data_IF_191656661443
#
_entry.id   IF_191656661443
#
_cell.length_a   1.000
_cell.length_b   1.000
_cell.length_c   1.000
_cell.angle_alpha   90.00
_cell.angle_beta   90.00
_cell.angle_gamma   90.00
#
_symmetry.space_group_name_H-M   'P 1'
#
loop_
_entity.id
_entity.type
_entity.pdbx_description
1 polymer ?
#
# COMPACT_ATOMS: atom_id res chain seq x y z
N UNK A 1 -6.32 0.41 -9.03
CA UNK A 1 -6.20 0.51 -7.85
C UNK A 1 -7.56 -0.56 -7.36
N UNK A 2 -8.82 -0.25 -7.13
CA UNK A 2 -10.05 -0.49 -6.13
C UNK A 2 -10.08 -1.95 -6.79
N UNK A 3 -10.13 -2.07 -8.13
CA UNK A 3 -10.52 -3.49 -8.87
C UNK A 3 -9.31 -4.60 -8.70
N UNK A 4 -8.07 -4.12 -7.75
CA UNK A 4 -7.33 -4.90 -7.71
C UNK A 4 -6.80 -5.25 -6.48
N UNK A 5 -7.57 -4.17 -5.55
CA UNK A 5 -7.93 -4.55 -4.46
C UNK A 5 -8.76 -5.70 -3.73
N UNK A 6 -10.30 -4.97 -4.64
CA UNK A 6 -11.22 -6.10 -4.41
C UNK A 6 -11.00 -7.37 -4.95
N UNK A 7 -10.05 -7.47 -6.07
CA UNK A 7 -9.57 -9.40 -6.58
C UNK A 7 -8.79 -9.89 -5.30
N UNK A 8 -8.17 -9.26 -4.38
CA UNK A 8 -7.41 -9.91 -4.00
C UNK A 8 -7.71 -9.50 -2.23
N UNK A 9 -8.96 -9.94 -1.46
CA UNK A 9 -9.31 -9.06 -0.34
C UNK A 9 -8.07 -9.63 0.88
N UNK A 10 -8.11 -11.33 0.83
CA UNK A 10 -7.37 -11.68 1.84
C UNK A 10 -5.76 -11.10 1.84
N UNK A 11 -5.51 -10.73 0.74
CA UNK A 11 -3.76 -10.55 0.79
C UNK A 11 -3.25 -9.06 0.69
N UNK A 12 -4.29 -8.26 0.64
CA UNK A 12 -4.09 -6.64 0.50
C UNK A 12 -5.10 -6.29 1.48
N UNK A 13 -4.72 -4.56 1.84
CA UNK A 13 -5.46 -3.93 2.72
C UNK A 13 -5.16 -2.75 2.39
N UNK A 14 -6.19 -1.74 2.41
CA UNK A 14 -6.02 -0.51 2.25
C UNK A 14 -6.51 0.48 3.75
N UNK A 15 -5.92 1.34 4.16
CA UNK A 15 -5.92 1.95 5.28
C UNK A 15 -5.80 3.33 5.08
N UNK A 16 -7.16 4.46 5.19
CA UNK A 16 -7.09 5.88 5.47
C UNK A 16 -6.74 6.02 6.61
N UNK A 17 -5.81 7.74 6.64
CA UNK A 17 -5.39 8.29 7.43
C UNK A 17 -5.75 9.48 7.53
N UNK A 18 -6.03 9.99 8.42
CA UNK A 18 -6.71 11.55 8.17
C UNK A 18 -5.63 11.87 9.62
N UNK A 19 -4.82 12.78 9.40
CA UNK A 19 -3.81 13.34 10.28
C UNK A 19 -4.04 14.60 10.58
N UNK A 20 -4.43 14.81 11.89
CA UNK A 20 -5.24 16.13 12.20
C UNK A 20 -4.69 16.73 13.60
N UNK A 21 -3.83 17.41 13.16
CA UNK A 21 -2.96 17.92 14.76
C UNK A 21 -3.81 19.01 15.52
N UNK A 22 -4.98 19.53 15.00
CA UNK A 22 -5.52 20.56 15.30
C UNK A 22 -6.67 19.90 16.64
N UNK A 23 -6.82 19.75 17.69
CA UNK A 23 -7.99 19.26 18.64
C UNK A 23 -9.41 19.63 18.50
N UNK A 24 -9.92 20.52 18.00
CA UNK A 24 -10.83 21.47 17.02
C UNK A 24 -11.35 20.73 16.22
N UNK A 25 -10.18 20.61 15.59
CA UNK A 25 -10.36 19.88 13.76
C UNK A 25 -11.10 18.71 14.04
N UNK A 26 -9.77 17.72 14.68
CA UNK A 26 -10.45 16.73 14.59
C UNK A 26 -11.62 16.27 15.52
N UNK A 27 -11.84 17.35 16.72
CA UNK A 27 -13.02 17.19 17.21
C UNK A 27 -14.67 17.13 16.14
N UNK A 28 -14.29 18.26 15.28
CA UNK A 28 -15.65 17.93 14.18
C UNK A 28 -15.58 16.92 13.51
N UNK A 29 -14.54 16.80 13.23
CA UNK A 29 -14.46 15.16 11.98
C UNK A 29 -14.75 14.55 12.85
N UNK A 30 -14.48 14.10 14.11
CA UNK A 30 -15.44 13.03 14.66
C UNK A 30 -16.75 12.99 14.68
N UNK A 31 -17.25 14.50 14.78
CA UNK A 31 -18.81 14.86 15.06
C UNK A 31 -19.33 13.92 13.47
N UNK A 32 -18.18 14.26 12.26
CA UNK A 32 -19.11 14.25 10.73
C UNK A 32 -18.34 12.93 10.58
N UNK A 33 -17.84 12.02 11.75
CA UNK A 33 -17.46 10.93 11.08
C UNK A 33 -18.15 9.65 10.64
N UNK A 34 -19.41 9.93 11.78
CA UNK A 34 -20.78 8.85 11.60
C UNK A 34 -21.36 8.85 10.21
N UNK A 35 -21.57 9.98 9.59
CA UNK A 35 -22.12 10.47 8.46
C UNK A 35 -21.46 10.29 7.22
N UNK A 36 -20.14 10.48 7.33
CA UNK A 36 -18.79 10.00 6.44
C UNK A 36 -18.85 8.28 6.08
N UNK A 37 -18.54 7.90 7.60
CA UNK A 37 -18.84 6.33 7.08
C UNK A 37 -20.03 5.95 6.37
N UNK A 38 -20.84 6.16 6.28
CA UNK A 38 -22.36 6.47 5.70
C UNK A 38 -22.01 6.04 4.31
N UNK A 39 -21.12 6.60 3.36
CA UNK A 39 -20.64 6.71 2.17
C UNK A 39 -19.20 6.02 1.74
N UNK A 40 -18.90 5.38 2.89
CA UNK A 40 -17.92 4.08 3.21
C UNK A 40 -18.35 2.86 2.51
N UNK A 41 -17.78 1.93 2.11
CA UNK A 41 -18.21 0.48 2.49
C UNK A 41 -17.57 0.13 3.47
N UNK A 42 -18.16 -0.74 4.29
CA UNK A 42 -18.73 -1.29 5.54
C UNK A 42 -17.30 -2.05 6.35
N UNK A 43 -16.82 -2.95 5.02
CA UNK A 43 -15.41 -3.42 5.26
C UNK A 43 -14.16 -2.00 5.66
N UNK A 44 -14.67 -0.99 5.22
CA UNK A 44 -13.20 0.46 5.69
C UNK A 44 -13.66 0.90 6.83
N UNK A 45 -14.90 1.13 7.24
CA UNK A 45 -15.20 1.97 8.34
C UNK A 45 -14.30 1.44 9.77
N UNK A 46 -13.46 0.34 9.71
CA UNK A 46 -12.76 -0.24 10.63
C UNK A 46 -11.08 0.36 9.90
N UNK A 47 -11.29 0.43 9.21
CA UNK A 47 -9.63 0.98 8.60
C UNK A 47 -9.44 2.19 8.12
N UNK A 48 -10.24 3.35 8.59
CA UNK A 48 -10.42 4.63 8.72
C UNK A 48 -9.93 5.11 9.94
N UNK A 49 -8.69 6.07 10.19
CA UNK A 49 -8.16 6.28 11.15
C UNK A 49 -8.18 7.86 11.51
N UNK A 50 -8.57 8.63 12.62
CA UNK A 50 -8.25 9.92 12.56
C UNK A 50 -6.56 10.03 14.16
N UNK A 51 -5.92 10.26 13.38
CA UNK A 51 -4.75 10.55 13.81
C UNK A 51 -4.23 11.84 14.48
N UNK A 52 -4.04 12.14 15.60
CA UNK A 52 -3.79 13.25 16.16
C UNK A 52 -2.74 13.56 16.98
N UNK A 53 -1.71 12.20 17.08
CA UNK A 53 -0.67 12.27 17.61
C UNK A 53 0.13 10.94 17.21
N UNK A 54 1.40 11.15 17.49
CA UNK A 54 2.67 10.09 16.75
C UNK A 54 3.49 10.29 15.46
N UNK A 55 2.73 11.33 14.76
CA UNK A 55 3.32 11.57 13.48
C UNK A 55 4.51 12.73 13.81
N UNK A 56 5.18 12.10 14.55
CA UNK A 56 6.75 13.51 14.19
C UNK A 56 7.29 13.72 12.95
N UNK A 57 7.82 14.90 12.91
CA UNK A 57 8.43 15.50 12.20
C UNK A 57 9.63 14.74 11.29
N UNK A 58 10.54 13.43 12.62
CA UNK A 58 11.32 13.04 12.21
C UNK A 58 10.67 11.96 10.90
N UNK A 59 9.75 11.65 11.66
CA UNK A 59 8.77 10.47 10.96
C UNK A 59 8.41 11.16 9.72
N UNK A 60 8.25 12.30 9.66
CA UNK A 60 7.08 12.70 8.26
C UNK A 60 8.46 12.79 7.35
N UNK A 61 9.80 13.06 7.99
CA UNK A 61 10.73 13.57 7.09
C UNK A 61 11.12 11.82 6.31
N UNK A 62 11.38 11.03 7.32
CA UNK A 62 11.71 9.37 6.98
C UNK A 62 10.84 9.03 5.81
N UNK A 63 9.53 9.61 5.93
CA UNK A 63 8.47 9.05 4.74
C UNK A 63 8.30 9.85 3.65
N UNK A 64 9.07 10.74 3.79
CA UNK A 64 9.17 12.17 2.74
C UNK A 64 8.02 13.09 2.76
N UNK A 65 7.11 12.71 3.77
CA UNK A 65 5.77 13.53 4.05
C UNK A 65 6.39 15.34 4.34
N UNK A 66 6.59 15.76 3.31
CA UNK A 66 7.31 17.92 3.06
C UNK A 66 6.27 18.55 3.57
N UNK A 67 5.02 18.18 3.22
CA UNK A 67 3.70 19.08 3.00
C UNK A 67 2.65 18.79 3.46
N UNK A 68 2.23 19.05 4.71
CA UNK A 68 0.83 18.61 5.53
C UNK A 68 -0.30 18.91 4.58
N UNK A 69 -0.12 19.72 3.61
CA UNK A 69 -1.62 20.15 2.89
C UNK A 69 -2.22 19.28 1.53
N UNK A 70 -1.57 18.38 1.11
CA UNK A 70 -1.74 17.28 0.23
C UNK A 70 -1.77 16.16 0.65
N UNK A 71 -2.49 15.48 0.29
CA UNK A 71 -3.01 13.97 0.45
C UNK A 71 -1.57 12.98 -0.18
N UNK A 72 -0.91 12.09 0.72
CA UNK A 72 -0.04 10.71 0.43
C UNK A 72 -0.97 9.45 0.24
N UNK A 73 -0.27 8.69 -0.92
CA UNK A 73 -0.25 7.55 -0.86
C UNK A 73 0.71 6.30 -0.30
N UNK A 74 0.96 5.88 -0.04
CA UNK A 74 2.21 4.77 -0.13
C UNK A 74 1.86 3.45 0.01
N UNK A 75 2.67 2.60 -0.83
CA UNK A 75 2.26 0.89 -0.97
C UNK A 75 3.61 0.69 -0.12
N UNK A 76 3.07 -0.25 0.96
CA UNK A 76 4.06 -1.23 1.88
C UNK A 76 3.94 -2.49 1.43
N UNK A 77 5.08 -3.17 1.55
CA UNK A 77 5.16 -4.49 1.35
C UNK A 77 4.82 -5.36 3.04
N UNK A 78 4.60 -6.49 3.35
CA UNK A 78 4.60 -7.77 4.07
C UNK A 78 5.26 -7.08 5.58
N UNK A 79 6.56 -6.92 5.21
CA UNK A 79 7.51 -5.94 6.46
C UNK A 79 7.71 -4.90 6.72
N UNK A 80 6.46 -3.48 6.17
CA UNK A 80 6.37 -2.44 6.34
C UNK A 80 7.15 -1.52 5.71
N UNK A 81 7.85 -2.02 4.57
CA UNK A 81 8.30 -1.20 3.93
C UNK A 81 8.11 -0.84 2.63
N UNK A 82 8.02 0.65 2.79
CA UNK A 82 7.72 1.66 1.37
C UNK A 82 8.29 1.29 0.44
N UNK A 83 7.41 0.02 -1.05
CA UNK A 83 7.93 0.05 -2.15
C UNK A 83 7.63 0.73 -3.33
N UNK A 84 6.48 1.92 -2.87
CA UNK A 84 6.10 2.92 -4.26
C UNK A 84 5.25 3.87 -2.85
N UNK A 85 5.59 5.35 -3.61
CA UNK A 85 5.09 6.87 -2.56
C UNK A 85 4.39 7.45 -3.69
N UNK A 86 3.39 7.98 -3.92
CA UNK A 86 2.82 9.02 -4.80
C UNK A 86 1.95 10.42 -3.70
N UNK A 87 2.12 11.24 -4.11
CA UNK A 87 1.74 12.74 -2.98
C UNK A 87 0.51 13.42 -4.27
N UNK A 88 -0.45 14.20 -4.04
CA UNK A 88 -1.03 15.11 -4.46
C UNK A 88 -2.01 14.34 -5.29
N UNK A 89 -2.34 14.63 -6.48
CA UNK A 89 -3.33 14.08 -7.67
C UNK A 89 -2.41 13.24 -8.54
N UNK A 90 -2.99 12.13 -8.91
CA UNK A 90 -2.52 11.45 -9.23
C UNK A 90 -2.56 11.24 -10.92
N UNK A 91 -1.07 11.32 -12.14
CA UNK A 91 -1.78 11.00 -13.36
C UNK A 91 -1.73 9.03 -14.35
N UNK A 92 -2.55 9.29 -14.60
CA UNK A 92 -2.99 8.32 -15.58
C UNK A 92 -1.60 7.17 -15.02
N UNK A 93 -0.54 7.60 -15.81
CA UNK A 93 0.84 6.74 -15.12
C UNK A 93 1.63 6.72 -13.62
N UNK A 94 0.52 7.51 -13.53
CA UNK A 94 0.97 7.34 -11.90
C UNK A 94 0.35 6.09 -11.26
N UNK A 95 -0.96 6.08 -11.84
CA UNK A 95 -2.30 5.29 -11.27
C UNK A 95 -1.46 3.40 -11.55
N UNK A 96 -1.15 3.97 -12.90
CA UNK A 96 -0.69 2.08 -13.50
C UNK A 96 0.48 1.85 -12.82
N UNK A 97 1.69 2.85 -12.47
CA UNK A 97 2.55 2.34 -12.07
C UNK A 97 2.38 1.75 -10.36
N UNK A 98 1.32 2.48 -9.37
CA UNK A 98 0.74 1.57 -8.48
C UNK A 98 0.55 0.33 -8.39
N UNK A 99 -0.37 0.22 -9.96
CA UNK A 99 -1.41 -1.00 -9.88
C UNK A 99 -0.15 -2.49 -10.25
N UNK A 100 0.72 -1.69 -10.77
CA UNK A 100 1.57 -2.98 -11.13
C UNK A 100 2.69 -2.95 -10.26
N UNK A 101 2.69 -2.26 -8.84
CA UNK A 101 3.83 -2.38 -7.76
C UNK A 101 2.96 -3.06 -7.13
N UNK A 102 1.46 -2.87 -6.82
CA UNK A 102 0.50 -4.20 -5.87
C UNK A 102 0.66 -4.89 -6.21
N UNK A 103 0.31 -5.45 -7.53
CA UNK A 103 0.49 -6.64 -8.42
C UNK A 103 1.81 -7.81 -8.08
N UNK A 104 3.03 -7.51 -8.47
CA UNK A 104 4.13 -7.46 -7.93
C UNK A 104 4.34 -7.90 -6.25
N UNK A 105 3.36 -7.26 -5.79
CA UNK A 105 3.92 -7.55 -3.96
C UNK A 105 3.44 -8.81 -3.77
N UNK A 106 1.95 -8.46 -4.85
CA UNK A 106 1.10 -10.03 -3.96
C UNK A 106 1.55 -11.41 -4.85
N UNK A 107 1.87 -11.19 -5.64
CA UNK A 107 2.85 -12.18 -6.58
C UNK A 107 3.95 -12.65 -5.46
N UNK A 108 5.32 -11.44 -5.35
CA UNK A 108 6.13 -11.78 -4.34
C UNK A 108 5.44 -12.81 -2.93
N UNK A 109 4.76 -12.03 -2.39
CA UNK A 109 3.85 -12.64 -1.33
C UNK A 109 3.05 -14.35 -1.17
N UNK A 110 2.65 -14.36 -2.43
CA UNK A 110 2.36 -15.65 -2.72
C UNK A 110 3.86 -16.87 -2.48
N UNK A 111 4.49 -16.21 -3.79
CA UNK A 111 5.81 -17.56 -4.18
C UNK A 111 6.52 -17.86 -2.66
N UNK A 112 6.92 -16.17 -1.43
CA UNK A 112 7.05 -16.18 -0.19
C UNK A 112 6.26 -17.64 0.88
N UNK A 113 4.70 -17.82 0.64
CA UNK A 113 4.39 -18.53 1.02
C UNK A 113 4.44 -19.96 0.49
N UNK A 114 4.41 -20.14 -0.84
CA UNK A 114 4.97 -21.88 -1.62
C UNK A 114 6.35 -22.07 -1.18
N UNK A 115 7.37 -21.30 -1.10
CA UNK A 115 8.66 -21.47 -0.95
C UNK A 115 8.71 -21.94 0.51
N UNK A 116 7.81 -21.35 1.92
CA UNK A 116 7.53 -21.70 3.45
C UNK A 116 6.68 -22.72 3.42
N UNK A 117 5.74 -23.18 2.90
CA UNK A 117 4.94 -24.23 2.85
C UNK A 117 5.71 -26.03 2.27
N UNK A 118 6.97 -25.67 1.51
CA UNK A 118 7.58 -26.82 1.32
C UNK A 118 7.18 -27.13 -0.70
N UNK A 119 6.05 -26.41 -1.30
CA UNK A 119 5.66 -26.60 -2.64
C UNK A 119 6.16 -26.68 -3.18
N UNK A 120 7.48 -25.52 -3.07
CA UNK A 120 8.88 -25.40 -4.14
C UNK A 120 9.77 -26.46 -3.95
N UNK A 121 9.10 -27.63 -4.18
CA UNK A 121 9.90 -28.80 -4.32
C UNK A 121 9.40 -29.55 -5.65
N UNK A 122 9.46 -28.76 -6.64
CA UNK A 122 9.61 -29.01 -8.29
C UNK A 122 9.44 -28.03 -9.18
N UNK A 123 10.71 -27.49 -9.51
CA UNK A 123 10.55 -27.27 -11.01
C UNK A 123 11.85 -27.24 -11.55
N UNK A 124 12.23 -27.67 -12.67
CA UNK A 124 13.73 -27.90 -12.99
C UNK A 124 14.54 -26.56 -13.39
N UNK A 125 15.12 -26.12 -12.47
CA UNK A 125 16.11 -25.02 -13.25
C UNK A 125 16.72 -25.40 -14.76
N UNK A 126 15.75 -24.67 -15.82
CA UNK A 126 16.31 -24.34 -17.19
C UNK A 126 17.85 -23.83 -17.10
N UNK A 127 18.69 -25.08 -17.46
CA UNK A 127 20.43 -24.61 -17.25
C UNK A 127 20.12 -24.20 -19.20
N UNK A 128 20.45 -22.46 -18.58
CA UNK A 128 20.85 -22.05 -20.06
C UNK A 128 22.21 -22.69 -20.76
N UNK A 129 22.02 -23.08 -21.86
CA UNK A 129 23.54 -23.92 -22.47
C UNK A 129 23.87 -22.80 -23.37
N UNK A 130 25.21 -21.84 -22.30
CA UNK A 130 25.70 -21.19 -23.88
C UNK A 130 27.02 -22.04 -24.49
N UNK A 131 25.98 -21.97 -26.02
CA UNK A 131 26.46 -22.71 -27.09
C UNK A 131 27.87 -21.01 -26.93
N UNK A 132 28.98 -21.44 -27.01
CA UNK A 132 30.34 -20.81 -27.51
C UNK A 132 30.19 -21.15 -29.20
N UNK A 133 30.39 -19.72 -29.61
CA UNK A 133 30.59 -19.55 -31.41
C UNK A 133 31.81 -20.31 -31.72
N UNK A 134 31.91 -21.52 -32.57
CA UNK A 134 33.58 -21.51 -33.38
C UNK A 134 33.63 -21.05 -34.37
N UNK A 135 34.83 -20.91 -34.36
CA UNK A 135 35.84 -20.12 -35.23
C UNK A 135 35.18 -19.29 -36.95
#
# INVERSE_FOLDING_TARGET
MYETLAANPLTTQRIDINLEENRLKAWLIRFFMGNMRRKMPRDQHDKYFLVQKGMTDGIKQAIGMLNSKVGYVYLLDDYGHIRWAGSGSADPAERDSLNAGLLRLIEEKKKRADDISGASMTSPTKRRIVTTPKE
#
